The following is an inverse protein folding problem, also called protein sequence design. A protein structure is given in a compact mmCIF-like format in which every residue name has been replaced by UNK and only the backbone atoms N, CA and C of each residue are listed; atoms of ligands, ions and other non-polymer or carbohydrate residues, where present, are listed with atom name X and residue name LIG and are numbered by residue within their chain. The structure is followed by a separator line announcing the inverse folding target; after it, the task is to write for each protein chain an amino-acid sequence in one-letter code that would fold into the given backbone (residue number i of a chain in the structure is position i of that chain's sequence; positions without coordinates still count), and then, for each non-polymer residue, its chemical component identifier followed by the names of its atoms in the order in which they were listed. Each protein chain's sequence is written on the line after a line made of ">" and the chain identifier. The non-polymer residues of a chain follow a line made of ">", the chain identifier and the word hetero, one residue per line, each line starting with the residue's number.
data_IF_423999772598
#
_entry.id   IF_423999772598
#
_cell.length_a   1.000
_cell.length_b   1.000
_cell.length_c   1.000
_cell.angle_alpha   90.00
_cell.angle_beta   90.00
_cell.angle_gamma   90.00
#
_symmetry.space_group_name_H-M   'P 1'
#
loop_
_entity.id
_entity.type
_entity.pdbx_description
1 polymer ?
#
# COMPACT_ATOMS: atom_id res chain seq x y z
N UNK A 1 -12.10 -32.01 -3.80
CA UNK A 1 -11.43 -33.56 -4.49
C UNK A 1 -12.44 -34.39 -3.99
N UNK A 2 -12.34 -34.88 -2.69
CA UNK A 2 -13.53 -36.15 -1.85
C UNK A 2 -14.48 -35.77 -2.16
N UNK A 3 -15.17 -34.48 -1.80
CA UNK A 3 -16.37 -33.36 -1.79
C UNK A 3 -16.61 -33.39 -2.94
N UNK A 4 -15.91 -32.89 -3.94
CA UNK A 4 -16.68 -33.01 -5.50
C UNK A 4 -16.82 -34.53 -6.02
N UNK A 5 -16.48 -35.39 -5.91
CA UNK A 5 -16.37 -37.01 -6.44
C UNK A 5 -17.55 -37.46 -5.15
N UNK A 6 -17.94 -37.18 -4.62
CA UNK A 6 -19.16 -37.29 -3.67
C UNK A 6 -20.64 -36.70 -4.19
N UNK A 7 -20.28 -35.95 -4.70
CA UNK A 7 -21.34 -34.89 -5.24
C UNK A 7 -22.25 -35.56 -6.19
N UNK A 8 -23.56 -35.87 -5.98
CA UNK A 8 -24.47 -36.14 -6.78
C UNK A 8 -24.66 -34.89 -7.89
N UNK A 9 -24.62 -33.85 -8.25
CA UNK A 9 -24.65 -33.07 -9.67
C UNK A 9 -23.32 -33.49 -10.20
N UNK A 10 -22.17 -34.03 -9.71
CA UNK A 10 -20.96 -34.11 -10.71
C UNK A 10 -21.01 -35.59 -11.20
N UNK A 11 -21.62 -36.20 -10.53
CA UNK A 11 -21.55 -37.68 -11.28
C UNK A 11 -23.33 -38.06 -12.02
N UNK A 12 -24.27 -36.99 -11.74
CA UNK A 12 -25.35 -36.80 -12.46
C UNK A 12 -24.95 -36.17 -14.11
N UNK A 13 -24.15 -34.66 -13.96
CA UNK A 13 -23.17 -34.02 -15.04
C UNK A 13 -22.03 -35.05 -15.87
N UNK A 14 -21.31 -35.48 -15.27
CA UNK A 14 -20.48 -37.01 -16.18
C UNK A 14 -21.42 -37.83 -16.67
N UNK A 15 -22.17 -38.17 -16.01
CA UNK A 15 -23.41 -39.69 -16.13
C UNK A 15 -23.72 -38.88 -18.12
N UNK A 16 -24.77 -37.94 -18.09
CA UNK A 16 -25.15 -37.44 -18.62
C UNK A 16 -24.39 -36.77 -19.86
N UNK A 17 -23.03 -36.22 -19.89
CA UNK A 17 -22.09 -35.89 -21.00
C UNK A 17 -21.06 -36.72 -21.54
N UNK A 18 -21.05 -37.77 -20.76
CA UNK A 18 -20.65 -38.74 -21.25
C UNK A 18 -21.17 -40.10 -22.04
N UNK A 19 -22.53 -40.22 -22.16
CA UNK A 19 -23.48 -40.27 -22.35
C UNK A 19 -23.57 -41.54 -22.12
N UNK A 20 -23.20 -42.31 -20.51
CA UNK A 20 -23.12 -43.54 -20.07
C UNK A 20 -24.46 -44.06 -19.26
N UNK A 21 -26.05 -43.32 -19.41
CA UNK A 21 -27.16 -44.33 -19.94
C UNK A 21 -26.70 -45.32 -20.88
N UNK A 22 -26.74 -44.56 -22.39
CA UNK A 22 -26.83 -45.61 -23.58
C UNK A 22 -25.40 -46.70 -23.40
N UNK A 23 -24.71 -46.20 -22.98
CA UNK A 23 -23.14 -47.43 -22.89
C UNK A 23 -23.63 -48.42 -21.85
N UNK A 24 -24.90 -48.38 -20.85
CA UNK A 24 -24.92 -49.06 -19.77
C UNK A 24 -26.39 -49.99 -20.09
N UNK A 25 -27.14 -49.35 -20.76
CA UNK A 25 -28.62 -49.98 -20.85
C UNK A 25 -29.21 -49.79 -22.68
N UNK A 26 -28.82 -50.99 -23.36
CA UNK A 26 -29.45 -51.02 -24.00
C UNK A 26 -30.85 -51.12 -24.66
N UNK A 27 -31.90 -50.54 -23.70
CA UNK A 27 -33.17 -50.30 -23.72
C UNK A 27 -33.33 -49.08 -23.54
N UNK A 28 -33.86 -48.35 -24.75
CA UNK A 28 -34.69 -47.38 -24.59
C UNK A 28 -35.47 -47.28 -23.89
N UNK A 29 -35.53 -45.69 -22.86
CA UNK A 29 -36.59 -46.03 -21.89
C UNK A 29 -36.12 -46.16 -20.27
N UNK A 30 -35.06 -46.54 -20.08
CA UNK A 30 -34.89 -46.37 -18.58
C UNK A 30 -34.71 -45.00 -18.30
N UNK A 31 -35.16 -44.48 -17.03
CA UNK A 31 -35.21 -43.13 -16.52
C UNK A 31 -33.66 -42.64 -16.06
N UNK A 32 -33.07 -41.70 -16.80
CA UNK A 32 -31.70 -41.44 -16.45
C UNK A 32 -31.49 -41.02 -15.00
N UNK A 33 -32.13 -40.42 -13.88
CA UNK A 33 -32.29 -39.89 -13.04
C UNK A 33 -31.96 -41.72 -11.89
N UNK A 34 -32.55 -42.86 -12.24
CA UNK A 34 -32.86 -43.85 -11.53
C UNK A 34 -31.36 -44.53 -12.42
N UNK A 35 -31.00 -44.42 -12.91
CA UNK A 35 -29.67 -45.10 -13.42
C UNK A 35 -28.64 -44.31 -12.61
N UNK A 36 -28.22 -43.02 -12.81
CA UNK A 36 -27.75 -41.97 -11.89
C UNK A 36 -28.06 -42.51 -10.44
N UNK A 37 -28.84 -43.17 -9.79
CA UNK A 37 -29.24 -43.26 -8.36
C UNK A 37 -28.99 -44.34 -8.47
N UNK A 38 -28.49 -45.47 -9.18
CA UNK A 38 -28.03 -46.74 -8.92
C UNK A 38 -26.76 -46.75 -8.54
N UNK A 39 -25.94 -45.92 -9.83
CA UNK A 39 -24.30 -45.71 -9.59
C UNK A 39 -23.97 -44.82 -8.59
N UNK A 40 -24.75 -43.60 -8.18
CA UNK A 40 -24.46 -42.84 -7.13
C UNK A 40 -24.61 -43.79 -6.03
N UNK A 41 -25.40 -44.85 -5.56
CA UNK A 41 -25.08 -45.28 -4.40
C UNK A 41 -23.99 -46.68 -4.34
N UNK A 42 -24.04 -47.14 -5.77
CA UNK A 42 -22.67 -48.13 -5.68
C UNK A 42 -20.93 -47.44 -5.57
N UNK A 43 -21.44 -46.04 -5.90
CA UNK A 43 -19.27 -45.53 -5.81
C UNK A 43 -19.20 -45.57 -4.01
N UNK A 44 -18.32 -45.94 -3.70
CA UNK A 44 -18.24 -46.06 -2.45
C UNK A 44 -16.32 -45.07 -2.49
N UNK A 45 -16.44 -44.70 -1.34
CA UNK A 45 -15.02 -44.34 -0.96
C UNK A 45 -14.85 -45.32 0.19
N UNK A 46 -13.50 -45.99 -0.02
CA UNK A 46 -12.78 -46.95 1.05
C UNK A 46 -11.39 -46.52 1.40
N UNK A 47 -10.90 -46.56 2.57
CA UNK A 47 -10.04 -46.64 2.62
C UNK A 47 -9.14 -47.68 3.36
N UNK A 48 -8.13 -48.17 2.39
CA UNK A 48 -7.16 -49.47 2.81
C UNK A 48 -5.47 -49.10 2.82
N UNK A 49 -5.29 -49.46 3.56
CA UNK A 49 -3.19 -49.82 3.79
C UNK A 49 -3.37 -48.09 3.75
N UNK A 50 -3.82 -46.91 4.47
CA UNK A 50 -3.46 -45.63 4.56
C UNK A 50 -3.57 -44.98 3.36
N UNK A 51 -4.73 -45.78 2.29
CA UNK A 51 -4.51 -45.48 0.93
C UNK A 51 -6.35 -45.10 1.02
N UNK A 52 -6.74 -43.98 0.32
CA UNK A 52 -7.96 -43.47 -0.32
C UNK A 52 -8.46 -44.34 -1.82
N UNK A 53 -9.24 -45.09 -2.02
CA UNK A 53 -9.77 -45.96 -2.92
C UNK A 53 -10.74 -45.84 -3.13
N UNK A 54 -11.28 -45.59 -4.64
CA UNK A 54 -12.34 -45.46 -5.16
C UNK A 54 -13.63 -46.23 -5.72
N UNK A 55 -14.66 -46.79 -5.06
CA UNK A 55 -14.89 -47.94 -5.75
C UNK A 55 -16.46 -47.89 -6.69
N UNK A 56 -16.13 -48.53 -7.66
CA UNK A 56 -18.09 -48.63 -8.04
C UNK A 56 -18.13 -50.30 -8.99
N UNK A 57 -19.14 -50.40 -7.88
CA UNK A 57 -19.85 -52.23 -8.58
C UNK A 57 -20.70 -52.04 -9.45
N UNK A 58 -20.57 -52.92 -10.56
CA UNK A 58 -21.50 -52.85 -11.96
C UNK A 58 -21.18 -53.92 -12.84
N UNK A 59 -22.53 -54.21 -13.92
CA UNK A 59 -22.31 -55.21 -14.75
C UNK A 59 -21.36 -54.92 -16.02
N UNK A 60 -21.05 -54.24 -15.99
CA UNK A 60 -20.56 -52.99 -17.45
C UNK A 60 -19.06 -52.54 -17.06
N UNK A 61 -18.08 -53.81 -16.57
CA UNK A 61 -17.07 -53.45 -15.94
C UNK A 61 -16.08 -52.08 -16.60
N UNK A 62 -15.59 -52.43 -18.42
CA UNK A 62 -15.19 -51.40 -18.83
C UNK A 62 -15.97 -49.93 -18.82
N UNK A 63 -17.30 -50.43 -18.96
CA UNK A 63 -18.16 -48.71 -19.04
C UNK A 63 -18.16 -48.06 -17.64
N UNK A 64 -17.81 -49.12 -16.89
CA UNK A 64 -17.91 -48.33 -15.16
C UNK A 64 -16.51 -47.63 -14.99
N UNK A 65 -15.66 -48.00 -15.87
CA UNK A 65 -14.17 -48.20 -15.49
C UNK A 65 -13.85 -46.28 -15.82
N UNK A 66 -14.41 -46.51 -16.99
CA UNK A 66 -14.67 -44.85 -18.16
C UNK A 66 -15.05 -43.73 -17.61
N UNK A 67 -16.21 -44.52 -16.29
CA UNK A 67 -17.10 -43.32 -15.77
C UNK A 67 -16.46 -43.10 -14.57
N UNK A 68 -15.67 -43.78 -13.81
CA UNK A 68 -15.08 -43.70 -12.88
C UNK A 68 -13.38 -42.46 -13.13
N UNK A 69 -13.24 -42.84 -14.49
CA UNK A 69 -11.82 -42.28 -15.19
C UNK A 69 -12.92 -40.59 -15.02
N UNK A 70 -13.35 -40.72 -16.09
CA UNK A 70 -14.53 -39.71 -16.14
C UNK A 70 -14.50 -38.77 -15.00
N UNK A 71 -15.38 -39.11 -14.39
CA UNK A 71 -15.92 -38.70 -12.79
C UNK A 71 -14.27 -38.57 -12.37
N UNK A 72 -13.45 -38.99 -12.33
CA UNK A 72 -12.17 -38.58 -11.33
C UNK A 72 -11.77 -37.03 -12.06
N UNK A 73 -11.38 -37.57 -13.41
CA UNK A 73 -11.30 -35.74 -14.22
C UNK A 73 -12.03 -34.79 -13.58
N UNK A 74 -13.13 -34.78 -13.71
CA UNK A 74 -13.79 -33.79 -13.83
C UNK A 74 -14.17 -33.45 -12.39
N UNK A 75 -13.87 -34.33 -11.07
CA UNK A 75 -13.20 -33.54 -9.94
C UNK A 75 -12.63 -32.85 -9.81
N UNK A 76 -10.96 -33.53 -10.68
CA UNK A 76 -10.07 -32.88 -10.84
C UNK A 76 -10.29 -31.18 -11.38
N UNK A 77 -10.62 -31.04 -12.48
CA UNK A 77 -11.15 -30.12 -12.93
C UNK A 77 -11.44 -28.97 -11.67
N UNK A 78 -12.40 -29.95 -11.27
CA UNK A 78 -13.59 -28.48 -10.68
C UNK A 78 -12.40 -28.09 -8.96
N UNK A 79 -11.69 -29.05 -8.77
CA UNK A 79 -10.61 -28.21 -7.81
C UNK A 79 -9.54 -27.26 -8.34
N UNK A 80 -9.15 -27.39 -9.61
CA UNK A 80 -8.36 -26.82 -10.23
C UNK A 80 -8.80 -25.54 -10.25
N UNK A 81 -10.64 -25.63 -10.77
CA UNK A 81 -10.93 -24.62 -11.33
C UNK A 81 -11.48 -23.62 -9.47
N UNK A 82 -11.82 -24.13 -8.72
CA UNK A 82 -11.86 -23.56 -7.52
C UNK A 82 -10.28 -22.71 -6.78
N UNK A 83 -9.61 -23.67 -6.95
CA UNK A 83 -8.11 -23.08 -6.37
C UNK A 83 -7.46 -22.41 -7.20
N UNK A 84 -7.67 -22.23 -8.32
CA UNK A 84 -6.95 -20.63 -9.47
C UNK A 84 -8.39 -19.28 -8.88
N UNK A 85 -9.41 -19.65 -8.58
CA UNK A 85 -10.30 -18.53 -8.39
C UNK A 85 -10.24 -18.48 -6.76
N UNK A 86 -9.64 -18.99 -6.21
CA UNK A 86 -9.68 -19.21 -4.67
C UNK A 86 -8.22 -18.01 -4.59
N UNK A 87 -7.13 -18.37 -5.68
CA UNK A 87 -6.39 -17.61 -5.78
C UNK A 87 -5.88 -16.16 -6.30
N UNK A 88 -6.92 -16.21 -7.49
CA UNK A 88 -7.28 -14.83 -7.99
C UNK A 88 -8.41 -13.61 -6.85
N UNK A 89 -9.13 -14.23 -5.97
CA UNK A 89 -9.27 -13.46 -5.07
C UNK A 89 -8.42 -13.27 -4.00
N UNK A 90 -7.82 -14.09 -3.44
CA UNK A 90 -6.94 -13.91 -2.48
C UNK A 90 -5.50 -12.62 -2.90
N UNK A 91 -5.30 -12.92 -4.21
CA UNK A 91 -4.57 -11.96 -5.04
C UNK A 91 -4.92 -10.80 -5.37
N UNK A 92 -6.60 -10.13 -5.59
CA UNK A 92 -6.73 -9.10 -5.94
C UNK A 92 -7.18 -8.73 -4.90
N UNK A 93 -7.73 -9.33 -3.61
CA UNK A 93 -7.54 -8.77 -1.71
C UNK A 93 -6.40 -8.00 -1.53
N UNK A 94 -5.52 -8.35 -1.96
CA UNK A 94 -4.22 -8.24 -1.26
C UNK A 94 -3.69 -6.75 -1.95
N UNK A 95 -3.94 -6.77 -3.38
CA UNK A 95 -3.20 -5.84 -4.58
C UNK A 95 -4.28 -4.62 -4.21
N UNK A 96 -5.44 -5.03 -3.71
CA UNK A 96 -6.67 -3.63 -3.37
C UNK A 96 -5.53 -3.46 -2.09
N UNK A 97 -5.11 -3.77 -1.19
CA UNK A 97 -4.74 -3.84 0.36
C UNK A 97 -3.48 -2.88 -0.31
N UNK A 98 -2.14 -3.38 -1.04
CA UNK A 98 -1.59 -2.71 -1.25
C UNK A 98 -1.70 -1.24 -2.09
N UNK A 99 -2.88 -1.48 -2.97
CA UNK A 99 -2.95 -0.05 -3.41
C UNK A 99 -3.30 1.32 -2.49
N UNK A 100 -3.99 1.04 -1.58
CA UNK A 100 -4.44 1.73 -0.42
C UNK A 100 -3.44 2.39 0.24
N UNK A 101 -2.73 1.31 0.40
CA UNK A 101 -1.43 1.82 1.64
C UNK A 101 -0.11 2.62 0.76
N UNK A 102 -0.18 2.53 -1.00
CA UNK A 102 0.74 3.13 -1.82
C UNK A 102 0.07 4.33 -2.03
N UNK A 103 -1.25 4.82 -1.88
CA UNK A 103 -1.87 5.90 -1.75
C UNK A 103 -2.11 6.96 -0.79
N UNK A 104 -2.18 5.91 0.02
CA UNK A 104 -1.77 6.79 1.85
C UNK A 104 -0.39 7.31 1.67
N UNK A 105 0.73 6.64 1.55
CA UNK A 105 2.18 6.61 1.42
C UNK A 105 2.25 8.08 0.72
N UNK A 106 1.17 7.97 -0.71
CA UNK A 106 1.63 9.24 -1.27
C UNK A 106 1.32 10.78 -1.26
N UNK A 107 0.11 10.46 -0.44
CA UNK A 107 -0.49 11.65 0.16
C UNK A 107 0.34 12.22 1.46
N UNK A 108 1.32 11.10 1.98
CA UNK A 108 1.94 11.94 3.16
C UNK A 108 3.39 11.52 2.85
N UNK A 109 3.59 11.42 1.57
CA UNK A 109 4.89 12.44 1.09
C UNK A 109 4.70 13.79 0.32
N UNK A 110 3.30 14.03 -0.22
CA UNK A 110 2.93 14.93 -0.59
C UNK A 110 3.34 16.33 0.59
N UNK A 111 2.19 15.66 1.78
CA UNK A 111 2.84 17.16 3.17
C UNK A 111 3.69 16.75 3.61
N UNK A 112 4.61 15.64 3.22
CA UNK A 112 5.86 16.39 3.52
C UNK A 112 6.85 17.11 2.77
N UNK A 113 6.75 17.12 2.03
CA UNK A 113 7.33 18.14 0.41
C UNK A 113 6.62 19.63 0.80
N UNK A 114 5.71 19.56 0.91
CA UNK A 114 4.52 20.71 1.21
C UNK A 114 5.21 21.51 2.62
N UNK A 115 5.40 20.65 3.52
CA UNK A 115 6.60 21.13 4.70
C UNK A 115 7.85 21.92 4.69
N UNK A 116 8.29 20.82 4.08
CA UNK A 116 9.63 21.60 3.84
C UNK A 116 10.07 22.67 2.86
N UNK A 117 8.99 23.15 1.91
CA UNK A 117 9.05 23.90 0.86
C UNK A 117 8.78 25.58 2.06
N UNK A 118 7.36 24.93 3.17
CA UNK A 118 6.90 25.94 3.74
C UNK A 118 8.59 26.60 4.59
N UNK A 119 8.91 25.25 5.03
CA UNK A 119 10.25 25.92 5.89
C UNK A 119 11.04 26.35 5.31
N UNK A 120 11.27 26.37 4.26
CA UNK A 120 12.57 26.95 3.61
C UNK A 120 11.93 28.72 3.16
N UNK A 121 10.64 28.77 2.85
CA UNK A 121 10.02 30.40 2.92
C UNK A 121 10.17 30.86 4.21
N UNK A 122 9.86 30.00 5.38
CA UNK A 122 9.88 30.50 6.87
C UNK A 122 11.54 30.71 6.73
N UNK A 123 12.60 30.55 6.53
CA UNK A 123 13.66 30.74 6.46
C UNK A 123 13.99 31.56 5.76
N UNK A 124 13.90 31.82 5.04
CA UNK A 124 14.03 33.22 3.88
C UNK A 124 12.91 34.39 4.44
N UNK A 125 11.40 34.15 5.13
CA UNK A 125 11.06 35.12 5.69
C UNK A 125 11.98 35.92 6.73
N UNK A 126 12.52 34.96 7.70
CA UNK A 126 13.27 35.12 8.90
C UNK A 126 14.49 36.23 8.52
N UNK A 127 15.45 35.65 7.68
CA UNK A 127 16.19 36.62 7.12
C UNK A 127 15.95 37.81 6.80
N UNK A 128 14.96 37.83 5.98
CA UNK A 128 14.95 39.44 5.60
C UNK A 128 13.78 40.17 6.67
N UNK A 129 13.31 39.62 7.64
CA UNK A 129 13.01 40.26 9.02
C UNK A 129 14.20 40.78 9.76
N UNK A 130 15.16 40.19 9.68
CA UNK A 130 16.25 40.45 10.84
C UNK A 130 17.26 41.33 9.22
N UNK A 131 17.81 41.75 8.49
CA UNK A 131 17.74 42.60 7.73
C UNK A 131 16.93 43.82 7.68
N UNK A 132 15.63 43.93 7.87
CA UNK A 132 14.76 45.12 7.81
C UNK A 132 14.97 45.62 9.66
N UNK A 133 14.85 44.68 10.40
CA UNK A 133 15.21 45.14 12.22
C UNK A 133 16.51 45.87 11.67
N UNK A 134 17.50 45.48 11.47
CA UNK A 134 19.01 46.11 11.66
C UNK A 134 18.70 47.65 10.44
N UNK A 135 18.30 47.70 9.65
CA UNK A 135 17.97 48.72 8.65
C UNK A 135 17.18 49.94 10.10
N UNK A 136 15.76 49.76 10.52
CA UNK A 136 15.41 50.15 11.80
C UNK A 136 16.16 50.39 13.02
N UNK A 137 16.98 49.97 13.09
CA UNK A 137 17.68 50.12 14.11
C UNK A 137 18.87 51.22 13.99
N UNK A 138 19.01 51.30 12.87
CA UNK A 138 20.26 52.02 12.16
C UNK A 138 19.62 53.71 11.88
N UNK A 139 18.44 53.42 11.12
CA UNK A 139 17.30 54.40 10.85
C UNK A 139 17.24 55.15 12.38
N UNK A 140 16.87 54.44 13.52
CA UNK A 140 16.42 54.93 14.37
C UNK A 140 17.37 55.86 15.30
N UNK A 141 19.29 55.26 15.03
CA UNK A 141 20.18 55.71 15.68
C UNK A 141 20.93 56.90 14.67
N UNK A 142 20.77 57.22 13.36
CA UNK A 142 20.51 58.27 12.71
C UNK A 142 19.71 59.35 13.12
N UNK A 143 18.46 59.18 13.58
CA UNK A 143 17.55 60.08 14.17
C UNK A 143 17.65 60.75 15.59
N UNK A 144 18.50 59.48 16.57
CA UNK A 144 18.71 60.13 17.47
C UNK A 144 20.06 61.12 17.22
N UNK A 145 20.77 60.66 16.52
CA UNK A 145 22.08 61.58 16.67
C UNK A 145 22.01 62.84 16.14
N UNK A 146 21.14 62.73 15.27
CA UNK A 146 20.72 64.32 14.26
C UNK A 146 20.35 65.09 15.03
N UNK A 147 19.26 64.66 15.89
CA UNK A 147 18.68 65.45 17.28
C UNK A 147 19.78 65.62 17.99
N UNK A 148 20.53 64.85 18.41
CA UNK A 148 21.55 65.09 19.26
C UNK A 148 22.78 66.46 19.14
N UNK A 149 22.73 65.87 17.62
CA UNK A 149 23.66 67.17 16.92
C UNK A 149 23.44 68.42 16.82
N UNK A 150 21.88 68.25 16.51
CA UNK A 150 21.34 69.77 16.98
C UNK A 150 21.04 70.75 18.04
N UNK A 151 21.25 69.73 19.07
CA UNK A 151 21.20 70.52 20.35
C UNK A 151 22.91 70.97 21.05
N UNK A 152 24.01 69.99 20.46
CA UNK A 152 25.73 70.32 20.27
C UNK A 152 25.64 71.47 19.48
N UNK A 153 25.31 71.57 18.74
CA UNK A 153 25.42 72.94 17.83
C UNK A 153 24.45 74.17 18.38
N UNK A 154 23.81 74.11 19.21
CA UNK A 154 22.86 75.30 19.62
C UNK A 154 23.88 75.67 20.92
N UNK A 155 24.17 74.47 21.98
CA UNK A 155 24.70 74.48 22.91
C UNK A 155 26.56 75.12 22.53
N UNK A 156 26.87 74.85 21.35
CA UNK A 156 27.99 75.46 21.09
C UNK A 156 29.38 74.15 21.54
N UNK A 157 29.27 72.87 21.84
CA UNK A 157 29.78 71.86 22.19
C UNK A 157 30.28 71.56 21.02
N UNK A 158 31.81 71.61 20.79
CA UNK A 158 32.70 71.16 19.52
C UNK A 158 33.31 69.98 19.75
N UNK A 159 33.95 69.63 20.84
CA UNK A 159 34.75 68.81 20.96
C UNK A 159 34.03 67.22 21.78
N UNK A 160 34.42 66.04 21.99
CA UNK A 160 33.66 65.14 23.27
C UNK A 160 34.19 65.76 24.89
N UNK A 161 33.29 65.34 25.69
CA UNK A 161 33.81 65.51 27.11
C UNK A 161 33.94 64.15 27.51
N UNK A 162 34.81 63.10 26.79
CA UNK A 162 35.00 61.96 27.79
C UNK A 162 35.78 61.97 29.01
N UNK A 163 36.94 63.58 28.93
CA UNK A 163 37.67 63.73 30.13
C UNK A 163 36.41 64.37 31.13
N UNK A 164 35.42 64.55 30.92
CA UNK A 164 34.96 65.29 32.07
C UNK A 164 34.15 63.75 33.23
N UNK A 165 34.22 64.31 34.43
CA UNK A 165 33.39 63.05 35.30
C UNK A 165 32.96 62.44 34.66
N UNK A 166 32.20 61.09 34.78
CA UNK A 166 30.99 60.00 34.15
C UNK A 166 29.64 60.38 34.90
N UNK A 167 29.59 61.84 34.40
CA UNK A 167 27.70 61.88 34.92
C UNK A 167 26.86 60.91 34.31
N UNK A 168 26.49 60.24 35.23
CA UNK A 168 25.63 59.21 34.77
C UNK A 168 24.41 59.08 33.89
N UNK A 169 23.96 60.17 33.59
CA UNK A 169 22.86 60.79 32.96
C UNK A 169 23.47 61.93 31.51
N UNK A 170 24.84 62.05 31.39
CA UNK A 170 24.75 62.89 30.84
C UNK A 170 23.93 62.45 29.26
N UNK A 171 23.61 63.75 28.26
CA UNK A 171 23.04 63.47 27.38
C UNK A 171 23.98 63.24 26.33
N UNK A 172 23.24 62.44 25.26
CA UNK A 172 24.76 62.30 24.29
C UNK A 172 25.29 63.29 23.22
N UNK A 173 24.47 64.69 23.32
CA UNK A 173 24.77 65.53 22.70
C UNK A 173 25.98 66.19 23.83
N UNK A 174 26.35 65.66 24.82
CA UNK A 174 27.43 66.63 25.52
C UNK A 174 28.26 65.37 25.70
N UNK A 175 28.14 64.06 25.93
CA UNK A 175 29.20 63.39 25.61
C UNK A 175 30.05 63.58 24.65
N UNK A 176 29.46 63.43 23.08
CA UNK A 176 30.14 63.25 22.20
C UNK A 176 30.62 64.38 21.47
N UNK A 177 29.73 65.47 21.18
CA UNK A 177 29.88 66.90 20.88
C UNK A 177 29.90 66.53 19.58
N UNK A 178 29.63 68.26 18.13
CA UNK A 178 29.46 68.40 17.01
C UNK A 178 30.42 67.43 16.25
N UNK A 179 31.51 67.25 16.78
CA UNK A 179 32.70 66.55 15.30
C UNK A 179 32.38 65.13 15.45
N UNK A 180 31.97 64.43 16.85
CA UNK A 180 31.89 63.23 17.18
C UNK A 180 30.76 62.37 16.10
N UNK A 181 29.55 63.65 16.71
CA UNK A 181 28.16 63.29 15.58
C UNK A 181 27.81 63.18 14.55
N UNK A 182 28.87 64.38 13.88
CA UNK A 182 28.81 64.26 12.24
C UNK A 182 29.55 63.20 11.38
N UNK A 183 30.58 62.64 12.51
CA UNK A 183 31.30 61.12 11.70
C UNK A 183 30.81 60.24 12.15
N UNK A 184 29.95 59.99 13.06
CA UNK A 184 29.07 58.83 13.46
C UNK A 184 28.16 58.65 12.43
N UNK A 185 26.86 59.76 12.01
CA UNK A 185 26.16 59.91 11.22
C UNK A 185 26.57 59.52 9.52
N UNK A 186 27.68 60.39 9.52
CA UNK A 186 28.42 60.32 7.87
C UNK A 186 28.59 58.34 7.97
N UNK A 187 29.64 57.83 8.82
CA UNK A 187 29.36 56.09 9.05
C UNK A 187 28.36 55.62 8.44
N UNK A 188 27.20 56.60 9.50
CA UNK A 188 26.38 54.93 9.45
C UNK A 188 25.46 55.19 8.06
N UNK A 189 25.48 56.57 7.47
CA UNK A 189 24.88 56.82 5.73
C UNK A 189 26.01 56.39 4.90
N UNK A 190 27.17 56.35 4.81
CA UNK A 190 27.80 55.71 4.21
C UNK A 190 27.84 54.29 3.93
N UNK A 191 27.57 53.62 4.59
CA UNK A 191 26.95 51.91 4.31
C UNK A 191 25.50 52.16 3.53
N UNK A 192 25.71 51.22 2.46
CA UNK A 192 24.91 51.13 1.66
C UNK A 192 23.10 51.01 2.09
N UNK A 193 22.45 52.03 1.36
CA UNK A 193 20.98 52.18 2.15
C UNK A 193 20.27 51.62 1.93
N UNK A 194 19.92 50.39 2.98
CA UNK A 194 18.52 49.95 3.29
C UNK A 194 17.55 50.87 3.70
N UNK A 195 16.66 51.54 3.29
CA UNK A 195 15.59 52.82 3.97
C UNK A 195 14.49 51.47 4.56
N UNK A 196 14.30 51.51 5.86
CA UNK A 196 13.29 50.50 6.41
C UNK A 196 12.36 51.33 5.87
N UNK A 197 11.63 49.80 5.92
CA UNK A 197 9.99 50.14 5.37
C UNK A 197 9.31 49.25 6.65
N UNK A 198 8.79 49.79 7.72
CA UNK A 198 8.20 49.41 8.76
C UNK A 198 6.70 48.82 8.01
N UNK A 199 6.34 49.34 6.81
CA UNK A 199 4.21 48.40 6.11
C UNK A 199 4.87 47.07 6.24
N UNK A 200 6.19 47.25 5.07
CA UNK A 200 6.71 45.62 4.38
C UNK A 200 7.50 44.48 5.51
N UNK A 201 7.16 45.33 6.87
CA UNK A 201 7.80 43.91 8.39
C UNK A 201 6.75 44.16 8.79
N UNK A 202 5.51 44.77 9.02
CA UNK A 202 4.55 44.39 9.53
C UNK A 202 3.73 43.08 8.83
N UNK A 203 3.57 43.69 7.65
CA UNK A 203 3.55 42.32 6.49
C UNK A 203 3.90 41.35 6.65
N UNK A 204 5.44 40.55 6.48
CA UNK A 204 5.97 39.84 6.63
C UNK A 204 5.95 39.13 7.87
N UNK A 205 6.05 39.51 8.69
CA UNK A 205 6.00 38.92 10.32
C UNK A 205 4.62 38.36 10.42
N UNK A 206 3.80 38.75 9.46
CA UNK A 206 2.26 38.22 9.76
C UNK A 206 2.27 37.01 8.37
N UNK A 207 2.41 37.15 7.77
CA UNK A 207 3.09 36.41 6.74
C UNK A 207 3.56 35.18 7.18
N UNK A 208 4.88 35.35 8.45
CA UNK A 208 5.61 34.31 8.99
C UNK A 208 4.67 33.34 10.57
N UNK A 209 3.88 34.40 10.31
CA UNK A 209 3.56 33.89 11.50
C UNK A 209 2.27 32.46 10.95
N UNK A 210 1.77 33.02 9.78
CA UNK A 210 0.92 32.08 8.97
C UNK A 210 1.26 30.94 8.49
N UNK A 211 2.68 30.78 7.64
CA UNK A 211 2.94 29.69 7.37
C UNK A 211 3.86 28.85 8.99
N UNK A 212 4.29 29.49 10.34
CA UNK A 212 4.37 28.57 11.43
C UNK A 212 2.91 27.46 11.68
N UNK A 213 2.02 28.19 11.78
CA UNK A 213 0.43 27.74 11.69
C UNK A 213 0.28 26.48 11.22
N UNK A 214 0.78 26.72 9.70
CA UNK A 214 0.52 25.69 9.10
C UNK A 214 1.79 24.55 8.93
N UNK A 215 2.79 25.28 9.16
CA UNK A 215 3.61 23.98 9.21
C UNK A 215 3.44 23.21 10.77
N UNK A 216 3.00 23.64 11.61
CA UNK A 216 2.31 23.06 13.16
C UNK A 216 1.19 21.77 12.69
N UNK A 217 0.35 22.40 11.42
CA UNK A 217 -0.98 21.80 11.56
C UNK A 217 -0.52 20.35 10.46
N UNK A 218 0.65 20.60 9.62
CA UNK A 218 1.43 19.17 9.16
C UNK A 218 2.03 18.42 10.26
N UNK A 219 1.34 17.31 10.28
CA UNK A 219 2.00 16.04 11.18
C UNK A 219 2.83 15.18 10.11
N UNK A 220 4.00 14.68 10.56
CA UNK A 220 4.92 14.24 9.89
C UNK A 220 5.96 13.13 10.18
N UNK A 221 5.99 11.88 9.61
CA UNK A 221 6.70 10.62 9.95
C UNK A 221 7.92 10.98 8.86
N UNK A 222 9.54 10.56 8.70
CA UNK A 222 10.75 10.77 8.10
C UNK A 222 10.80 9.44 7.61
N UNK A 223 9.93 8.64 6.98
CA UNK A 223 10.13 6.78 6.82
C UNK A 223 9.62 6.56 5.73
N UNK A 224 8.67 7.29 4.82
CA UNK A 224 7.91 6.31 4.05
C UNK A 224 8.33 6.07 2.35
N UNK A 225 9.52 7.16 2.01
CA UNK A 225 9.40 6.96 0.48
C UNK A 225 10.28 5.51 0.50
N UNK A 226 11.15 4.93 1.12
CA UNK A 226 11.52 3.70 0.60
C UNK A 226 10.65 2.37 0.98
N UNK A 227 9.47 2.80 1.53
CA UNK A 227 8.59 1.85 1.93
C UNK A 227 7.47 1.91 0.56
N UNK A 228 6.98 2.88 -0.14
CA UNK A 228 6.63 2.90 -1.21
C UNK A 228 7.20 2.12 -2.38
N UNK A 229 8.78 1.84 -2.44
CA UNK A 229 8.62 1.64 -4.20
C UNK A 229 8.85 -0.10 -3.71
N UNK A 230 9.12 -0.47 -2.32
CA UNK A 230 9.27 -2.13 -2.02
C UNK A 230 7.59 -3.07 -2.20
N UNK A 231 6.52 -1.88 -1.61
CA UNK A 231 4.85 -1.97 -1.69
C UNK A 231 4.50 -2.37 -3.26
N UNK A 232 5.16 -1.11 -3.89
CA UNK A 232 4.94 -1.54 -5.60
C UNK A 232 5.44 -2.26 -6.41
N UNK A 233 6.58 -3.05 -5.87
CA UNK A 233 7.10 -4.10 -6.84
C UNK A 233 6.58 -5.16 -6.26
N UNK A 234 6.33 -5.40 -4.76
CA UNK A 234 5.57 -6.90 -4.18
C UNK A 234 4.25 -6.78 -5.12
N UNK A 235 3.42 -5.47 -5.57
CA UNK A 235 1.99 -5.06 -5.80
C UNK A 235 2.19 -6.05 -7.48
N UNK A 236 3.93 -5.37 -8.19
CA UNK A 236 4.00 -6.05 -9.60
C UNK A 236 4.02 -7.51 -9.79
N UNK A 237 4.97 -7.97 -8.32
CA UNK A 237 4.68 -9.44 -8.62
C UNK A 237 3.34 -10.10 -8.40
N UNK A 238 2.58 -10.08 -7.37
CA UNK A 238 1.34 -10.14 -7.62
C UNK A 238 0.58 -10.40 -8.63
N UNK A 239 0.53 -9.41 -9.30
CA UNK A 239 -0.46 -9.08 -10.58
C UNK A 239 -0.09 -10.48 -11.82
N UNK A 240 1.73 -10.44 -11.63
CA UNK A 240 2.02 -11.72 -12.52
C UNK A 240 1.45 -12.98 -12.09
N UNK A 241 1.40 -13.43 -10.87
CA UNK A 241 1.23 -14.49 -10.19
C UNK A 241 -1.11 -14.35 -10.34
N UNK A 242 -1.54 -13.89 -10.21
CA UNK A 242 -3.08 -13.23 -10.89
C UNK A 242 -3.35 -13.83 -12.49
N UNK A 243 -2.04 -13.58 -13.58
CA UNK A 243 -2.12 -13.49 -15.00
C UNK A 243 -1.62 -14.79 -14.98
N UNK A 244 -0.77 -15.81 -14.53
CA UNK A 244 0.03 -17.10 -14.90
C UNK A 244 -0.95 -17.82 -14.68
N UNK A 245 -1.07 -19.08 -15.55
CA UNK A 245 -1.64 -20.41 -15.34
C UNK A 245 -0.92 -21.12 -14.39
N UNK A 246 -1.80 -21.28 -13.09
CA UNK A 246 -1.01 -22.14 -12.13
C UNK A 246 -1.40 -23.28 -12.08
N UNK A 247 -0.12 -24.08 -12.86
CA UNK A 247 -0.57 -25.64 -13.19
C UNK A 247 0.32 -26.32 -11.68
N UNK A 248 -1.02 -26.37 -10.50
CA UNK A 248 -1.53 -26.17 -9.73
C UNK A 248 -1.43 -27.91 -8.67
N UNK A 249 -1.88 -29.19 -9.84
CA UNK A 249 -2.01 -30.64 -9.08
C UNK A 249 -1.06 -31.57 -10.37
N UNK A 250 -0.35 -31.93 -9.47
CA UNK A 250 0.22 -33.58 -10.04
C UNK A 250 -0.56 -34.84 -9.34
N UNK A 251 -1.95 -34.83 -9.82
CA UNK A 251 -3.01 -36.06 -9.38
C UNK A 251 -1.85 -37.24 -9.83
N UNK A 252 -1.50 -38.34 -9.04
CA UNK A 252 -1.07 -39.87 -10.07
C UNK A 252 -2.49 -40.82 -9.39
N UNK A 253 -3.06 -41.41 -10.58
CA UNK A 253 -3.94 -42.27 -11.24
C UNK A 253 -3.38 -43.62 -10.97
N UNK A 254 -3.85 -44.25 -10.33
CA UNK A 254 -3.44 -45.70 -10.35
C UNK A 254 -4.70 -46.81 -10.73
N UNK A 255 -4.69 -47.43 -11.53
CA UNK A 255 -6.14 -48.41 -12.49
C UNK A 255 -6.17 -49.64 -11.76
N UNK A 256 -6.65 -50.24 -10.50
CA UNK A 256 -6.49 -51.43 -9.92
C UNK A 256 -7.55 -51.94 -10.52
N UNK A 257 -7.58 -52.85 -11.90
CA UNK A 257 -8.61 -53.91 -11.91
C UNK A 257 -8.83 -55.28 -10.98
N UNK A 258 -9.41 -55.67 -10.06
CA UNK A 258 -9.52 -56.75 -9.56
C UNK A 258 -11.00 -57.34 -10.02
N UNK A 259 -10.54 -58.44 -10.94
CA UNK A 259 -11.98 -59.31 -11.50
C UNK A 259 -12.14 -59.83 -10.04
N UNK A 260 -13.10 -60.15 -9.43
CA UNK A 260 -13.70 -61.04 -8.40
C UNK A 260 -14.94 -61.65 -9.27
N UNK A 261 -14.44 -62.92 -9.10
CA UNK A 261 -15.45 -63.80 -9.51
C UNK A 261 -16.71 -64.41 -8.25
N UNK A 262 -17.85 -63.93 -8.25
CA UNK A 262 -19.13 -64.30 -7.12
C UNK A 262 -19.50 -65.81 -7.68
N UNK A 263 -19.19 -66.95 -6.56
CA UNK A 263 -19.64 -68.20 -6.78
C UNK A 263 -20.89 -68.41 -6.62
N UNK A 264 -21.87 -67.87 -6.03
CA UNK A 264 -23.27 -67.61 -5.44
C UNK A 264 -23.91 -67.43 -6.76
N UNK A 265 -24.11 -66.96 -8.08
CA UNK A 265 -25.32 -67.26 -8.74
C UNK A 265 -24.78 -67.25 -9.85
N UNK A 266 -24.96 -68.12 -11.06
CA UNK A 266 -24.38 -68.82 -12.35
C UNK A 266 -24.50 -67.29 -13.39
N UNK A 267 -25.02 -66.75 -13.01
CA UNK A 267 -25.35 -65.77 -14.37
C UNK A 267 -25.83 -64.28 -14.14
N UNK A 268 -24.85 -63.75 -12.98
CA UNK A 268 -24.29 -62.78 -12.89
C UNK A 268 -22.85 -62.09 -12.52
N UNK A 269 -22.37 -61.89 -13.17
CA UNK A 269 -20.95 -61.14 -13.38
C UNK A 269 -20.97 -59.96 -12.89
N UNK A 270 -20.45 -59.78 -11.07
CA UNK A 270 -20.91 -58.67 -10.55
C UNK A 270 -18.94 -58.29 -10.63
N UNK A 271 -18.54 -57.04 -10.89
CA UNK A 271 -17.02 -56.95 -10.94
C UNK A 271 -17.19 -55.62 -10.19
N UNK A 272 -15.80 -55.54 -9.44
CA UNK A 272 -15.40 -54.20 -8.41
C UNK A 272 -14.57 -53.54 -9.58
N UNK A 273 -14.61 -52.29 -9.45
CA UNK A 273 -13.76 -51.78 -10.42
C UNK A 273 -12.98 -50.76 -8.88
N UNK A 274 -11.64 -50.74 -8.99
CA UNK A 274 -10.80 -50.11 -7.94
C UNK A 274 -10.21 -48.84 -8.81
N UNK A 275 -10.36 -47.51 -7.97
CA UNK A 275 -9.28 -46.68 -8.13
C UNK A 275 -8.61 -46.23 -6.75
N UNK A 276 -7.21 -46.27 -7.11
CA UNK A 276 -6.49 -45.54 -6.61
C UNK A 276 -6.39 -44.74 -6.20
N UNK A 277 -6.52 -43.98 -5.64
CA UNK A 277 -6.10 -41.69 -5.38
C UNK A 277 -5.01 -41.55 -4.20
N UNK A 278 -3.82 -41.57 -4.83
CA UNK A 278 -1.99 -40.99 -3.83
C UNK A 278 -2.63 -39.23 -3.95
N UNK A 279 -2.46 -39.27 -2.84
CA UNK A 279 -2.15 -37.23 -2.39
C UNK A 279 -0.95 -37.67 -2.40
N UNK A 280 -0.11 -37.01 -3.33
CA UNK A 280 1.63 -35.96 -2.97
C UNK A 280 1.60 -34.88 -3.06
#
# INVERSE_FOLDING_TARGET
>A
FLFNIKSYKLKQEVFANGGFQKKISRKTGIDTDQSVSAIYNSTKIVKRDGNTYLELEGTHPKVMLEFLTALVEAAKENVSIEIKDKARSLGKTRINNLSTKIEELHQKIAVQKQKENLQKQIENLQKQIEKEKKAQKKAQKIVRFSKALDMAKLIGIKNNNFDKPDIESAPVWFQYGELALQQEIRSLRSKKEEIPNTKKLSIEKAKLKKFQEEVRSLRSKKEEISKTKKLSIEKAKLKKIQTADLTLLKFKVVTIGKHSYSLVKPNQTLMIVVFGVAFG
#
